data_IF_004271662529
#
_entry.id   IF_004271662529
#
_cell.length_a   1.000
_cell.length_b   1.000
_cell.length_c   1.000
_cell.angle_alpha   90.00
_cell.angle_beta   90.00
_cell.angle_gamma   90.00
#
_symmetry.space_group_name_H-M   'P 1'
#
loop_
_entity.id
_entity.type
_entity.pdbx_description
1 polymer ?
#
# COMPACT_ATOMS: atom_id res chain seq x y z
N UNK A 1 -17.39 12.81 14.09
CA UNK A 1 -16.29 12.54 14.08
C UNK A 1 -15.25 12.42 15.15
N UNK A 2 -14.29 11.85 16.32
CA UNK A 2 -13.20 12.11 16.67
C UNK A 2 -13.74 11.31 18.36
N UNK A 3 -14.09 9.89 17.76
CA UNK A 3 -13.34 9.41 19.66
C UNK A 3 -12.12 8.93 19.12
N UNK A 4 -11.47 9.58 20.15
CA UNK A 4 -9.68 9.26 20.48
C UNK A 4 -9.76 7.99 20.62
N UNK A 5 -10.22 7.25 21.10
CA UNK A 5 -10.50 5.70 21.52
C UNK A 5 -11.03 4.66 20.35
N UNK A 6 -11.40 5.43 19.32
CA UNK A 6 -11.88 4.09 18.48
C UNK A 6 -10.82 3.58 17.43
N UNK A 7 -9.55 4.61 17.14
CA UNK A 7 -8.68 3.81 16.50
C UNK A 7 -8.05 2.81 17.32
N UNK A 8 -7.86 2.96 18.55
CA UNK A 8 -7.06 1.87 19.63
C UNK A 8 -7.98 0.75 19.60
N UNK A 9 -9.12 0.99 19.64
CA UNK A 9 -9.97 0.05 19.87
C UNK A 9 -10.32 -1.02 18.53
N UNK A 10 -9.96 -0.21 17.37
CA UNK A 10 -9.88 -1.10 15.76
C UNK A 10 -8.84 -1.86 16.31
N UNK A 11 -7.23 -1.14 16.54
CA UNK A 11 -6.03 -2.06 16.61
C UNK A 11 -6.10 -2.98 17.55
N UNK A 12 -6.93 -2.77 18.54
CA UNK A 12 -6.90 -4.62 19.74
C UNK A 12 -7.62 -4.80 18.92
N UNK A 13 -8.99 -5.38 18.19
CA UNK A 13 -9.81 -5.73 17.80
C UNK A 13 -9.11 -6.29 16.28
N UNK A 14 -8.85 -5.73 15.71
CA UNK A 14 -8.23 -6.80 14.57
C UNK A 14 -7.08 -7.40 14.95
N UNK A 15 -6.01 -6.95 15.99
CA UNK A 15 -4.95 -7.65 16.58
C UNK A 15 -5.66 -9.42 17.03
N UNK A 16 -6.68 -9.41 17.30
CA UNK A 16 -7.37 -10.83 17.74
C UNK A 16 -7.72 -11.21 16.78
N UNK A 17 -8.35 -10.44 15.53
CA UNK A 17 -8.94 -11.01 14.68
C UNK A 17 -8.09 -11.98 13.47
N UNK A 18 -6.16 -11.28 14.08
CA UNK A 18 -5.25 -11.90 13.08
C UNK A 18 -4.47 -12.83 13.76
N UNK A 19 -4.37 -12.80 15.01
CA UNK A 19 -3.76 -13.76 15.79
C UNK A 19 -3.85 -15.24 15.02
N UNK A 20 -4.89 -15.86 15.01
CA UNK A 20 -4.94 -17.11 14.39
C UNK A 20 -4.02 -17.52 12.21
N UNK A 21 -3.93 -16.36 11.95
CA UNK A 21 -3.08 -16.20 10.92
C UNK A 21 -1.48 -16.01 11.02
N UNK A 22 -0.91 -15.00 12.12
CA UNK A 22 0.03 -14.79 12.60
C UNK A 22 0.78 -15.84 13.47
N UNK A 23 0.08 -16.97 14.54
CA UNK A 23 0.20 -18.53 14.58
C UNK A 23 0.62 -19.16 13.39
N UNK A 24 0.43 -19.07 12.21
CA UNK A 24 1.01 -19.78 11.14
C UNK A 24 2.58 -19.26 10.12
N UNK A 25 2.52 -18.61 10.98
CA UNK A 25 3.92 -17.61 10.61
C UNK A 25 4.13 -17.55 9.28
N UNK A 26 2.90 -16.86 8.26
CA UNK A 26 3.12 -16.31 6.77
C UNK A 26 5.02 -15.79 6.94
N UNK A 27 5.01 -15.76 5.54
CA UNK A 27 6.62 -14.91 5.18
C UNK A 27 6.53 -13.78 5.45
N UNK A 28 5.52 -13.04 5.17
CA UNK A 28 5.17 -11.57 5.49
C UNK A 28 3.91 -11.46 5.85
N UNK A 29 3.35 -10.62 7.20
CA UNK A 29 2.21 -10.32 7.19
C UNK A 29 2.29 -9.01 7.68
N UNK A 30 1.98 -8.18 7.00
CA UNK A 30 1.76 -6.45 7.49
C UNK A 30 0.26 -5.87 6.99
N UNK A 31 -0.10 -4.93 8.18
CA UNK A 31 -1.49 -4.29 7.80
C UNK A 31 -1.65 -2.75 8.15
N UNK A 32 -1.98 -2.31 7.79
CA UNK A 32 -2.25 -1.01 7.45
C UNK A 32 -3.55 -0.58 7.80
N UNK A 33 -4.47 0.04 8.99
CA UNK A 33 -5.33 0.01 8.99
C UNK A 33 -6.18 -1.06 8.76
N UNK A 34 -6.96 -0.83 7.73
CA UNK A 34 -7.97 -1.92 6.76
C UNK A 34 -7.40 -2.69 6.11
N UNK A 35 -6.15 -1.98 5.19
CA UNK A 35 -5.29 -2.91 4.12
C UNK A 35 -4.30 -3.88 5.09
N UNK A 36 -4.33 -5.10 4.67
CA UNK A 36 -3.75 -6.40 5.05
C UNK A 36 -2.89 -6.68 3.75
N UNK A 37 -1.58 -6.95 3.72
CA UNK A 37 -0.31 -7.68 2.76
C UNK A 37 0.36 -8.95 3.18
N UNK A 38 -0.43 -10.00 2.78
CA UNK A 38 0.18 -10.98 3.54
C UNK A 38 0.93 -11.93 2.20
N UNK A 39 1.81 -12.46 2.49
CA UNK A 39 2.53 -13.68 1.52
C UNK A 39 3.18 -14.69 2.53
N UNK A 40 2.53 -15.46 1.72
CA UNK A 40 3.37 -16.88 1.78
C UNK A 40 3.85 -17.89 1.21
N UNK A 41 4.42 -19.19 1.43
CA UNK A 41 5.08 -20.04 0.72
C UNK A 41 4.27 -20.45 -0.95
N UNK A 42 3.11 -20.93 -0.53
CA UNK A 42 2.09 -21.76 -1.41
C UNK A 42 0.94 -21.03 -1.36
N UNK A 43 0.31 -21.18 -2.57
CA UNK A 43 -0.79 -21.09 -2.58
C UNK A 43 -2.09 -21.77 -1.46
N UNK A 44 -1.85 -22.63 -1.37
CA UNK A 44 -2.96 -23.10 -0.55
C UNK A 44 -2.63 -22.74 1.25
N UNK A 45 -1.27 -22.57 1.36
CA UNK A 45 -1.50 -21.39 2.70
C UNK A 45 -2.38 -20.92 2.34
N UNK A 46 -1.78 -19.12 1.48
CA UNK A 46 -2.45 -18.59 1.34
C UNK A 46 -4.14 -18.63 1.37
N UNK A 47 -4.87 -19.11 0.73
CA UNK A 47 -6.29 -19.50 1.12
C UNK A 47 -6.41 -20.15 2.42
N UNK A 48 -5.74 -20.47 3.21
CA UNK A 48 -6.35 -20.56 4.65
C UNK A 48 -6.22 -19.81 5.55
N UNK A 49 -5.02 -18.68 5.28
CA UNK A 49 -5.06 -17.65 5.69
C UNK A 49 -6.13 -16.69 5.54
N UNK A 50 -6.72 -16.73 4.26
CA UNK A 50 -7.82 -16.06 3.84
C UNK A 50 -9.04 -16.35 4.55
N UNK A 51 -9.25 -17.65 4.82
CA UNK A 51 -10.12 -18.45 5.36
C UNK A 51 -10.57 -18.07 6.85
N UNK A 52 -9.34 -18.54 7.39
CA UNK A 52 -9.43 -18.54 8.81
C UNK A 52 -9.65 -16.63 9.17
N UNK A 53 -8.86 -15.90 8.05
CA UNK A 53 -9.33 -14.11 8.80
C UNK A 53 -10.94 -13.98 8.76
N UNK A 54 -11.57 -14.65 7.68
CA UNK A 54 -12.73 -14.54 7.59
C UNK A 54 -13.64 -15.09 8.14
N UNK A 55 -13.47 -16.29 9.03
CA UNK A 55 -14.01 -16.66 10.15
C UNK A 55 -13.97 -16.69 11.63
N UNK A 56 -12.98 -15.39 11.89
CA UNK A 56 -12.60 -14.43 13.22
C UNK A 56 -13.93 -13.69 13.83
N UNK A 57 -14.60 -13.06 12.72
CA UNK A 57 -15.60 -12.65 12.81
C UNK A 57 -16.99 -12.00 11.76
N UNK A 58 -18.27 -12.35 12.11
CA UNK A 58 -19.45 -12.55 11.45
C UNK A 58 -19.79 -10.93 10.85
N UNK A 59 -19.00 -9.90 11.63
CA UNK A 59 -19.02 -8.58 10.94
C UNK A 59 -18.27 -8.20 9.95
N UNK A 60 -16.90 -8.72 10.76
CA UNK A 60 -15.76 -8.41 8.99
C UNK A 60 -15.97 -9.11 8.03
N UNK A 61 -15.88 -8.87 6.83
CA UNK A 61 -15.73 -9.74 5.58
C UNK A 61 -14.06 -9.02 5.12
N UNK A 62 -13.20 -9.73 4.51
CA UNK A 62 -11.93 -9.43 4.20
C UNK A 62 -12.18 -9.52 2.74
N UNK A 63 -12.01 -9.19 1.84
CA UNK A 63 -12.17 -9.46 0.25
C UNK A 63 -10.08 -9.44 0.21
N UNK A 64 -10.38 -10.39 -1.01
CA UNK A 64 -9.10 -10.35 -1.25
C UNK A 64 -8.55 -10.27 -3.42
N UNK A 65 -7.33 -8.90 -3.11
CA UNK A 65 -7.09 -8.47 -4.40
C UNK A 65 -5.30 -9.65 -4.64
N UNK A 66 -5.48 -10.17 -5.75
CA UNK A 66 -4.66 -11.19 -6.04
C UNK A 66 -3.49 -10.23 -7.23
N UNK A 67 -2.27 -10.56 -7.23
CA UNK A 67 -1.48 -9.80 -8.43
C UNK A 67 -2.21 -10.11 -9.75
N UNK A 68 -1.62 -9.09 -10.42
CA UNK A 68 -2.23 -8.81 -11.91
C UNK A 68 -0.59 -8.26 -12.69
N UNK A 69 -0.35 -8.92 -13.98
CA UNK A 69 0.48 -8.92 -14.56
C UNK A 69 1.81 -9.09 -13.39
N UNK A 70 1.84 -9.84 -12.29
CA UNK A 70 3.06 -9.89 -11.49
C UNK A 70 2.73 -9.06 -10.59
N UNK A 71 2.27 -7.83 -10.26
CA UNK A 71 2.33 -7.16 -9.26
C UNK A 71 1.15 -6.80 -8.62
N UNK A 72 1.17 -7.05 -7.30
CA UNK A 72 0.16 -6.58 -6.28
C UNK A 72 0.11 -5.34 -6.06
N UNK A 73 -0.93 -4.34 -5.94
CA UNK A 73 -1.07 -2.89 -5.41
C UNK A 73 -1.46 -3.10 -3.93
N UNK A 74 -0.52 -2.49 -3.00
CA UNK A 74 -0.67 -2.03 -1.81
C UNK A 74 -0.16 -0.65 -1.37
N UNK A 75 -0.97 -0.09 -0.55
CA UNK A 75 -1.10 1.54 -0.29
C UNK A 75 -0.56 2.09 -1.63
N UNK A 76 0.65 2.95 -1.37
CA UNK A 76 0.98 4.10 -2.34
C UNK A 76 2.25 3.06 -3.41
N UNK A 77 1.93 1.71 -3.13
CA UNK A 77 3.08 0.87 -3.97
C UNK A 77 2.56 -0.36 -4.33
N UNK A 78 3.35 -0.76 -5.44
CA UNK A 78 3.30 -2.05 -6.67
C UNK A 78 4.47 -2.76 -5.99
N UNK A 79 3.96 -4.40 -5.33
CA UNK A 79 5.08 -5.36 -5.01
C UNK A 79 4.86 -6.63 -5.80
N UNK A 80 5.57 -7.09 -6.28
CA UNK A 80 6.35 -8.22 -7.26
C UNK A 80 6.89 -8.85 -6.10
N UNK A 81 7.04 -10.45 -6.61
CA UNK A 81 7.78 -11.44 -5.93
C UNK A 81 8.41 -12.35 -7.28
N UNK A 82 9.36 -11.95 -7.90
CA UNK A 82 10.02 -12.34 -9.35
C UNK A 82 11.62 -12.87 -8.90
N UNK A 83 12.45 -13.55 -9.63
CA UNK A 83 13.53 -13.84 -9.42
C UNK A 83 14.67 -14.09 -8.39
N UNK A 84 13.59 -14.88 -7.31
CA UNK A 84 13.27 -14.97 -5.67
C UNK A 84 14.02 -13.95 -5.20
N UNK A 85 13.39 -12.55 -5.46
CA UNK A 85 13.26 -11.20 -4.87
C UNK A 85 12.28 -10.88 -4.72
N UNK A 86 11.72 -9.59 -3.31
CA UNK A 86 10.77 -8.44 -3.38
C UNK A 86 10.89 -7.23 -4.42
N UNK A 87 10.38 -7.23 -5.41
CA UNK A 87 10.94 -5.59 -5.93
C UNK A 87 9.52 -5.05 -5.55
N UNK A 88 9.31 -3.96 -5.28
CA UNK A 88 8.47 -2.32 -4.58
C UNK A 88 8.98 -1.44 -5.70
N UNK A 89 7.78 -0.73 -6.19
CA UNK A 89 7.98 0.07 -6.64
C UNK A 89 6.42 1.08 -6.66
N UNK A 90 6.62 2.70 -6.44
CA UNK A 90 6.10 3.47 -6.35
C UNK A 90 4.57 3.38 -7.09
N UNK A 91 3.23 3.49 -6.87
CA UNK A 91 2.79 3.30 -7.28
C UNK A 91 1.37 4.66 -7.25
N UNK A 92 0.76 4.91 -7.88
CA UNK A 92 -0.84 5.48 -7.81
C UNK A 92 -1.89 5.07 -8.24
N UNK A 93 -3.16 4.76 -7.56
CA UNK A 93 -3.83 4.10 -8.90
C UNK A 93 -4.77 4.94 -10.19
N UNK A 94 -5.46 4.06 -11.16
CA UNK A 94 -6.08 4.81 -11.89
C UNK A 94 -6.75 5.67 -11.75
N UNK A 95 -7.40 5.63 -10.62
CA UNK A 95 -9.03 5.80 -10.51
C UNK A 95 -7.98 7.43 -10.29
N UNK A 96 -7.08 7.56 -9.22
CA UNK A 96 -6.26 8.63 -8.86
C UNK A 96 -6.38 9.82 -9.94
N UNK A 97 -7.54 10.98 -9.78
CA UNK A 97 -6.96 12.31 -10.51
C UNK A 97 -5.43 13.08 -10.13
N UNK A 98 -4.74 12.06 -9.64
CA UNK A 98 -3.20 12.87 -9.44
C UNK A 98 -3.34 14.73 -9.27
N UNK A 99 -4.48 14.77 -8.62
CA UNK A 99 -4.30 16.22 -8.62
C UNK A 99 -3.26 16.05 -7.34
N UNK A 100 -2.58 17.12 -7.51
CA UNK A 100 -1.56 17.93 -6.53
C UNK A 100 -1.99 19.49 -6.33
N UNK A 101 -1.07 20.17 -5.55
CA UNK A 101 -1.51 21.87 -5.09
C UNK A 101 -0.82 21.89 -6.66
N UNK A 102 -2.17 22.95 -7.62
CA UNK A 102 -1.62 23.46 -9.01
C UNK A 102 -0.61 24.75 -8.71
N UNK A 103 0.30 24.65 -9.72
CA UNK A 103 1.28 25.93 -9.55
C UNK A 103 0.59 27.08 -9.52
N UNK A 104 -0.20 27.32 -10.05
CA UNK A 104 -0.78 28.69 -9.80
C UNK A 104 -2.17 28.71 -9.00
N UNK A 105 -1.97 28.08 -7.99
CA UNK A 105 -3.10 27.83 -7.07
C UNK A 105 -2.43 28.82 -5.74
N UNK A 106 -3.29 29.61 -4.97
CA UNK A 106 -3.10 30.65 -3.96
C UNK A 106 -2.09 30.11 -3.00
N UNK A 107 -1.73 29.19 -2.43
CA UNK A 107 -0.61 28.24 -1.39
C UNK A 107 0.52 28.76 -1.76
N UNK A 108 1.09 29.03 -0.92
CA UNK A 108 2.45 29.73 -0.51
C UNK A 108 3.64 28.57 -1.22
N UNK A 109 4.58 29.53 -2.31
CA UNK A 109 5.67 28.80 -3.04
C UNK A 109 6.44 27.47 -2.21
N UNK A 110 6.68 27.95 -0.59
CA UNK A 110 7.04 26.67 0.17
C UNK A 110 6.51 25.65 0.25
N UNK A 111 5.04 25.65 0.52
CA UNK A 111 4.30 24.23 0.71
C UNK A 111 3.92 23.30 -0.46
N UNK A 112 3.82 24.35 -2.15
CA UNK A 112 3.74 23.67 -3.18
C UNK A 112 5.56 22.83 -3.39
N UNK A 113 6.56 23.57 -3.12
CA UNK A 113 7.74 22.74 -3.44
C UNK A 113 7.60 21.60 -2.12
N UNK A 114 7.27 21.70 -1.39
CA UNK A 114 6.73 20.37 -0.30
C UNK A 114 6.83 19.64 -0.65
N UNK A 115 5.16 19.79 -1.29
CA UNK A 115 4.31 18.26 -2.07
C UNK A 115 5.14 17.84 -3.00
N UNK A 116 5.78 18.58 -4.41
CA UNK A 116 6.74 17.89 -5.36
C UNK A 116 7.77 17.65 -4.75
N UNK A 117 8.43 18.07 -4.05
CA UNK A 117 9.80 17.28 -3.07
C UNK A 117 9.12 15.86 -2.58
N UNK A 118 8.16 15.90 -1.48
CA UNK A 118 7.64 14.77 -0.53
C UNK A 118 7.67 13.36 -1.41
N UNK A 119 6.84 14.11 -2.84
CA UNK A 119 6.23 13.04 -3.91
C UNK A 119 7.43 12.56 -4.74
N UNK A 120 8.66 12.88 -5.04
CA UNK A 120 9.75 12.44 -5.75
C UNK A 120 10.68 11.97 -4.66
N UNK A 121 10.71 12.11 -3.34
CA UNK A 121 11.32 11.55 -2.38
C UNK A 121 10.64 10.45 -1.85
N UNK A 122 9.21 10.26 -1.89
CA UNK A 122 8.61 9.02 -1.58
C UNK A 122 8.64 8.03 -3.20
N UNK A 123 8.22 8.42 -4.29
CA UNK A 123 8.66 8.19 -5.69
C UNK A 123 9.85 6.96 -5.27
N UNK A 124 11.29 7.71 -5.00
CA UNK A 124 12.74 7.26 -5.04
C UNK A 124 12.76 6.13 -3.75
N UNK A 125 12.13 6.39 -2.89
CA UNK A 125 12.72 5.59 -1.31
C UNK A 125 12.23 4.38 -0.99
N UNK A 126 10.82 4.65 -1.89
CA UNK A 126 10.30 2.69 -1.50
C UNK A 126 10.33 1.63 -2.48
N UNK A 127 11.34 1.85 -3.57
CA UNK A 127 11.84 1.42 -4.73
C UNK A 127 13.04 0.35 -4.29
N UNK A 128 12.83 -1.10 -4.60
CA UNK A 128 13.87 -1.96 -4.50
C UNK A 128 15.05 -1.62 -5.41
N UNK A 129 15.36 -1.31 -6.90
CA UNK A 129 16.03 -1.32 -7.65
C UNK A 129 16.21 -0.08 -8.70
N UNK A 130 16.62 -0.33 -9.38
CA UNK A 130 16.90 1.33 -9.91
C UNK A 130 15.90 1.02 -11.24
N UNK A 131 15.29 0.15 -11.72
CA UNK A 131 14.04 -0.19 -12.94
C UNK A 131 12.91 0.36 -12.30
N UNK A 132 12.98 -0.09 -11.04
CA UNK A 132 11.89 0.56 -10.22
C UNK A 132 11.42 2.01 -9.99
N UNK A 133 13.10 2.42 -9.56
CA UNK A 133 13.45 3.81 -9.12
C UNK A 133 12.93 4.87 -10.43
N UNK A 134 13.53 4.05 -11.71
CA UNK A 134 13.35 5.07 -12.80
C UNK A 134 11.65 4.87 -12.96
N UNK A 135 11.25 3.94 -13.03
CA UNK A 135 10.11 3.64 -13.61
C UNK A 135 8.92 4.66 -12.47
N UNK A 136 9.38 4.77 -11.35
CA UNK A 136 8.53 5.05 -10.04
C UNK A 136 8.79 7.02 -10.39
N UNK A 137 9.91 7.25 -10.92
CA UNK A 137 10.60 8.62 -11.26
C UNK A 137 9.75 9.42 -12.26
N UNK A 138 9.72 8.62 -13.86
CA UNK A 138 9.07 8.75 -14.76
C UNK A 138 7.22 9.06 -14.45
N UNK A 139 6.89 8.34 -13.74
CA UNK A 139 5.63 8.64 -12.88
C UNK A 139 5.59 9.92 -12.28
N UNK A 140 6.03 10.06 -11.75
CA UNK A 140 6.01 11.59 -10.30
C UNK A 140 6.56 12.91 -11.59
N UNK A 141 7.01 12.30 -12.46
CA UNK A 141 7.35 13.79 -13.44
C UNK A 141 6.24 13.85 -14.56
N UNK A 142 5.07 13.26 -14.87
CA UNK A 142 4.44 13.16 -15.30
C UNK A 142 3.41 13.94 -14.73
N UNK A 143 3.22 13.41 -13.40
CA UNK A 143 2.23 13.94 -12.44
C UNK A 143 2.54 15.28 -12.12
N UNK A 144 3.97 15.70 -12.34
CA UNK A 144 4.13 16.70 -11.48
C UNK A 144 3.96 17.77 -12.81
N UNK A 145 4.33 17.79 -14.14
CA UNK A 145 3.92 18.25 -15.21
C UNK A 145 2.55 18.29 -15.09
N UNK A 146 1.60 17.54 -15.18
CA UNK A 146 -0.01 17.38 -15.40
C UNK A 146 -0.52 18.65 -14.08
N UNK A 147 0.10 18.88 -13.08
CA UNK A 147 -0.10 19.98 -12.45
C UNK A 147 0.14 21.47 -12.69
N UNK A 148 1.29 21.34 -13.32
CA UNK A 148 1.24 22.81 -14.00
C UNK A 148 3.18 23.06 -13.58
#
# INVERSE_FOLDING_TARGET
>A
MGQRLAPVLAVCFMSKVEEPVLARSPLMYCRYIDDCCVITSTQTEMDECFKILNEQSQYIKLTREIPRNGWLSFLNTQISLANGGMHVKWYRKESSKNILIHATSAHPTTVKNAVIHNMFKTATEVCTGDTERAESRKLAYEIARSNG
#
